data_IF_742725877983
#
_entry.id   IF_742725877983
#
_cell.length_a   1.000
_cell.length_b   1.000
_cell.length_c   1.000
_cell.angle_alpha   90.00
_cell.angle_beta   90.00
_cell.angle_gamma   90.00
#
_symmetry.space_group_name_H-M   'P 1'
#
loop_
_entity.id
_entity.type
_entity.pdbx_description
1 polymer ?
#
# COMPACT_ATOMS: atom_id res chain seq x y z
N UNK A 1 2.46 -16.19 9.12
CA UNK A 1 1.93 -15.08 9.71
C UNK A 1 2.04 -14.06 9.22
N UNK A 2 0.78 -13.09 9.24
CA UNK A 2 0.78 -11.78 8.85
C UNK A 2 0.95 -10.55 9.94
N UNK A 3 1.84 -9.58 9.08
CA UNK A 3 2.89 -8.66 10.15
C UNK A 3 2.08 -8.37 11.29
N UNK A 4 0.95 -7.45 10.84
CA UNK A 4 -0.33 -6.75 11.67
C UNK A 4 -0.64 -8.31 12.68
N UNK A 5 -0.47 -9.12 12.22
CA UNK A 5 -1.56 -10.37 12.74
C UNK A 5 -0.34 -10.89 13.93
N UNK A 6 0.89 -10.90 13.81
CA UNK A 6 2.27 -11.00 14.61
C UNK A 6 2.30 -9.87 15.50
N UNK A 7 2.11 -8.82 15.40
CA UNK A 7 2.89 -7.45 16.21
C UNK A 7 1.27 -7.81 17.02
N UNK A 8 -0.27 -7.99 16.92
CA UNK A 8 -1.23 -7.54 17.95
C UNK A 8 -0.68 -9.36 18.70
N UNK A 9 -0.23 -10.06 18.53
CA UNK A 9 0.07 -11.53 19.18
C UNK A 9 0.67 -10.88 20.27
N UNK A 10 2.02 -10.62 20.16
CA UNK A 10 3.51 -10.08 20.50
C UNK A 10 2.92 -9.11 21.67
N UNK A 11 1.85 -8.14 21.14
CA UNK A 11 1.10 -6.93 22.38
C UNK A 11 0.72 -7.39 23.35
N UNK A 12 -0.14 -8.44 23.30
CA UNK A 12 -1.26 -9.18 23.67
C UNK A 12 -0.69 -10.74 24.52
N UNK A 13 0.08 -11.43 23.95
CA UNK A 13 1.19 -12.20 24.92
C UNK A 13 1.65 -12.66 24.98
N UNK A 14 2.41 -12.25 26.34
CA UNK A 14 3.92 -12.04 26.71
C UNK A 14 4.58 -13.75 26.71
N UNK A 15 3.87 -14.79 27.03
CA UNK A 15 4.15 -16.14 26.83
C UNK A 15 4.53 -16.33 25.44
N UNK A 16 4.68 -15.55 24.60
CA UNK A 16 5.12 -15.92 22.87
C UNK A 16 6.37 -14.99 22.84
N UNK A 17 6.50 -13.98 23.32
CA UNK A 17 7.95 -13.65 23.88
C UNK A 17 9.10 -15.09 23.26
N UNK A 18 9.36 -15.95 23.71
CA UNK A 18 10.16 -17.04 23.48
C UNK A 18 10.26 -17.47 22.50
N UNK A 19 8.62 -17.67 21.33
CA UNK A 19 8.78 -18.10 20.28
C UNK A 19 9.42 -17.07 19.42
N UNK A 20 9.29 -15.74 19.31
CA UNK A 20 10.13 -14.53 18.40
C UNK A 20 11.45 -14.85 18.47
N UNK A 21 12.45 -15.74 19.15
CA UNK A 21 13.43 -16.19 18.17
C UNK A 21 13.52 -17.04 17.53
N UNK A 22 12.41 -17.90 17.23
CA UNK A 22 12.37 -18.60 16.19
C UNK A 22 11.08 -18.28 14.77
N UNK A 23 10.79 -16.68 15.15
CA UNK A 23 10.29 -16.40 13.59
C UNK A 23 10.91 -15.90 12.97
N UNK A 24 10.93 -16.28 11.56
CA UNK A 24 11.92 -15.46 10.79
C UNK A 24 11.17 -14.12 9.76
N UNK A 25 11.71 -13.07 10.33
CA UNK A 25 10.48 -12.01 9.46
C UNK A 25 10.57 -11.90 7.98
N UNK A 26 9.86 -12.26 7.37
CA UNK A 26 9.63 -11.81 5.57
C UNK A 26 9.34 -10.73 5.35
N UNK A 27 10.37 -9.37 4.87
CA UNK A 27 9.46 -8.31 3.87
C UNK A 27 10.40 -8.22 2.70
N UNK A 28 9.66 -7.09 1.73
CA UNK A 28 10.37 -6.93 0.22
C UNK A 28 10.71 -5.47 0.58
N UNK A 29 11.71 -5.70 0.26
CA UNK A 29 11.96 -4.10 0.02
C UNK A 29 11.74 -3.52 -1.38
N UNK A 30 11.85 -2.25 -1.25
CA UNK A 30 12.09 -1.53 -2.73
C UNK A 30 13.12 -2.10 -3.87
N UNK A 31 14.44 -2.45 -3.37
CA UNK A 31 15.39 -3.43 -3.85
C UNK A 31 14.81 -4.70 -4.19
N UNK A 32 14.00 -5.08 -3.88
CA UNK A 32 13.56 -6.37 -4.25
C UNK A 32 12.34 -6.74 -4.94
N UNK A 33 11.63 -5.17 -5.04
CA UNK A 33 10.92 -4.90 -5.66
C UNK A 33 11.31 -5.10 -7.06
N UNK A 34 12.50 -3.94 -7.22
CA UNK A 34 13.19 -4.13 -8.57
C UNK A 34 13.89 -5.21 -8.84
N UNK A 35 14.16 -5.69 -8.17
CA UNK A 35 15.08 -7.15 -8.82
C UNK A 35 13.40 -8.25 -9.14
N UNK A 36 12.72 -8.37 -8.51
CA UNK A 36 11.36 -8.66 -9.09
C UNK A 36 10.82 -8.70 -10.42
N UNK A 37 10.66 -7.45 -11.09
CA UNK A 37 10.45 -6.79 -12.39
C UNK A 37 11.61 -7.04 -13.05
N UNK A 38 12.78 -6.55 -12.82
CA UNK A 38 14.00 -6.98 -13.80
C UNK A 38 13.70 -8.17 -14.16
N UNK A 39 13.99 -9.01 -13.23
CA UNK A 39 13.91 -10.84 -13.71
C UNK A 39 12.59 -11.29 -14.09
N UNK A 40 11.32 -10.68 -14.34
CA UNK A 40 10.86 -11.08 -14.93
C UNK A 40 10.85 -10.48 -16.29
N UNK A 41 10.97 -9.47 -16.80
CA UNK A 41 11.28 -8.72 -18.34
C UNK A 41 12.45 -9.53 -18.49
N UNK A 42 13.63 -10.34 -18.14
CA UNK A 42 14.97 -11.31 -18.55
C UNK A 42 13.99 -12.59 -18.54
N UNK A 43 13.50 -12.59 -17.90
CA UNK A 43 12.69 -14.38 -18.04
C UNK A 43 12.11 -14.39 -19.05
N UNK A 44 11.25 -13.31 -19.73
CA UNK A 44 10.44 -12.90 -20.92
C UNK A 44 11.56 -12.88 -22.16
N UNK A 45 12.45 -11.99 -22.04
CA UNK A 45 13.44 -11.65 -23.37
C UNK A 45 14.04 -13.49 -23.51
N UNK A 46 14.42 -14.23 -22.10
CA UNK A 46 15.33 -15.52 -22.24
C UNK A 46 14.28 -16.25 -23.25
N UNK A 47 12.86 -16.25 -22.98
CA UNK A 47 11.96 -17.16 -23.72
C UNK A 47 12.00 -16.89 -25.21
N UNK A 48 11.55 -15.68 -25.28
CA UNK A 48 11.18 -14.89 -26.37
C UNK A 48 12.65 -14.76 -27.39
N UNK A 49 13.79 -15.20 -27.22
CA UNK A 49 15.09 -15.69 -27.86
C UNK A 49 15.41 -14.37 -28.06
N UNK A 50 14.79 -12.70 -27.18
CA UNK A 50 15.16 -11.62 -27.10
C UNK A 50 16.48 -10.90 -26.99
N UNK A 51 16.56 -11.83 -25.82
CA UNK A 51 17.92 -11.65 -24.65
C UNK A 51 19.45 -11.07 -25.55
N UNK A 52 19.45 -12.24 -26.69
CA UNK A 52 20.46 -12.02 -27.60
C UNK A 52 20.81 -10.79 -28.13
N UNK A 53 19.65 -10.15 -28.15
CA UNK A 53 19.81 -8.93 -29.33
C UNK A 53 20.00 -7.64 -27.83
N UNK A 54 19.65 -7.89 -26.78
CA UNK A 54 19.73 -7.01 -25.24
C UNK A 54 20.90 -6.57 -24.69
N UNK A 55 21.10 -8.29 -24.19
CA UNK A 55 22.50 -8.27 -23.10
C UNK A 55 23.24 -7.24 -23.27
N UNK A 56 23.99 -7.30 -25.08
CA UNK A 56 24.80 -6.85 -25.44
C UNK A 56 24.78 -5.25 -24.45
N UNK A 57 23.75 -4.65 -24.42
CA UNK A 57 23.57 -3.08 -24.05
C UNK A 57 23.66 -2.74 -23.00
N UNK A 58 23.18 -3.74 -22.03
CA UNK A 58 22.43 -3.63 -20.47
C UNK A 58 24.14 -3.54 -20.14
N UNK A 59 24.47 -2.60 -18.85
CA UNK A 59 25.34 -2.44 -17.97
C UNK A 59 25.33 -3.80 -17.02
N UNK A 60 27.00 -4.03 -16.96
CA UNK A 60 27.66 -4.74 -16.17
C UNK A 60 27.55 -4.24 -14.88
N UNK A 61 27.19 -3.70 -14.12
CA UNK A 61 26.81 -3.03 -12.73
C UNK A 61 25.16 -3.41 -12.56
N UNK A 62 24.81 -3.99 -11.67
CA UNK A 62 23.97 -4.69 -11.32
C UNK A 62 22.24 -3.91 -11.06
N UNK A 63 22.76 -2.60 -10.45
CA UNK A 63 21.41 -1.75 -10.14
C UNK A 63 21.32 -1.44 -11.30
N UNK A 64 21.82 -0.77 -12.02
CA UNK A 64 21.86 0.09 -13.32
C UNK A 64 21.17 -1.40 -14.54
N UNK A 65 21.52 -2.26 -14.54
CA UNK A 65 21.37 -3.53 -15.58
C UNK A 65 19.76 -3.51 -15.15
N UNK A 66 19.34 -3.95 -13.43
CA UNK A 66 17.74 -3.80 -13.21
C UNK A 66 17.09 -2.62 -13.34
N UNK A 67 17.31 -1.57 -13.40
CA UNK A 67 16.75 -0.36 -13.91
C UNK A 67 16.34 -0.01 -15.49
N UNK A 68 17.94 -0.35 -16.56
CA UNK A 68 17.18 -0.75 -17.74
C UNK A 68 16.76 -1.81 -18.49
N UNK A 69 16.83 -3.55 -17.47
CA UNK A 69 15.53 -4.43 -18.00
C UNK A 69 14.17 -3.39 -17.35
N UNK A 70 13.58 -2.67 -16.35
CA UNK A 70 12.28 -2.22 -16.02
C UNK A 70 12.31 -1.20 -17.23
N UNK A 71 13.18 -0.26 -17.81
CA UNK A 71 13.07 0.60 -18.43
C UNK A 71 12.50 -0.04 -19.72
N UNK A 72 12.73 -1.04 -20.45
CA UNK A 72 12.25 -1.45 -21.43
C UNK A 72 11.00 -2.13 -21.41
N UNK A 73 9.98 -2.05 -20.07
CA UNK A 73 8.60 -1.98 -20.08
C UNK A 73 7.73 -1.08 -19.63
N UNK A 74 8.31 -0.25 -18.94
CA UNK A 74 7.83 1.27 -18.59
C UNK A 74 8.46 2.59 -18.54
N UNK A 75 8.11 3.58 -18.73
CA UNK A 75 8.59 5.15 -18.65
C UNK A 75 9.79 4.68 -18.06
N UNK A 76 10.90 5.74 -17.84
CA UNK A 76 11.98 5.83 -16.86
C UNK A 76 11.11 6.43 -15.43
N UNK A 77 10.70 7.36 -15.59
CA UNK A 77 10.45 8.36 -14.80
C UNK A 77 8.84 8.83 -15.61
N UNK A 78 7.95 9.01 -13.94
CA UNK A 78 6.72 9.27 -13.97
C UNK A 78 6.11 10.02 -13.18
N UNK A 79 5.11 10.97 -13.17
CA UNK A 79 4.47 11.98 -12.17
C UNK A 79 4.03 11.08 -11.15
N UNK A 80 4.25 11.41 -10.04
CA UNK A 80 4.12 11.14 -8.89
C UNK A 80 4.16 12.12 -7.45
N UNK A 81 3.01 12.61 -7.25
CA UNK A 81 2.74 14.04 -6.42
C UNK A 81 3.04 15.18 -7.34
N UNK A 82 2.62 16.20 -6.16
CA UNK A 82 2.84 17.20 -6.88
C UNK A 82 4.37 17.74 -7.74
N UNK A 83 4.40 17.97 -8.58
CA UNK A 83 5.89 18.29 -9.37
C UNK A 83 7.13 17.57 -9.10
N UNK A 84 6.91 16.13 -8.76
CA UNK A 84 7.37 15.14 -8.56
C UNK A 84 7.42 13.78 -9.38
N UNK A 85 8.66 13.16 -9.86
CA UNK A 85 8.75 12.21 -10.78
C UNK A 85 9.17 10.86 -10.49
N UNK A 86 8.62 10.07 -10.18
CA UNK A 86 9.51 8.55 -9.62
C UNK A 86 9.67 7.26 -10.46
N UNK A 87 10.81 6.53 -10.40
CA UNK A 87 10.45 5.39 -10.80
C UNK A 87 9.26 4.54 -10.77
N UNK A 88 9.24 3.66 -12.03
CA UNK A 88 7.83 2.79 -12.04
C UNK A 88 7.97 2.21 -10.78
N UNK A 89 9.25 1.21 -10.56
CA UNK A 89 9.23 0.42 -9.30
C UNK A 89 8.76 1.26 -7.83
N UNK A 90 9.75 2.43 -7.47
CA UNK A 90 8.28 3.23 -6.30
C UNK A 90 7.18 3.32 -6.29
N UNK A 91 6.40 3.74 -7.78
CA UNK A 91 5.32 3.65 -7.89
C UNK A 91 4.44 2.14 -7.56
N UNK A 92 4.52 1.61 -8.13
CA UNK A 92 4.15 -0.06 -8.12
C UNK A 92 4.16 -0.35 -6.49
N UNK A 93 5.32 -0.13 -5.78
CA UNK A 93 5.70 -0.47 -4.48
C UNK A 93 4.89 -0.17 -3.78
N UNK A 94 4.78 1.39 -3.64
CA UNK A 94 3.80 1.72 -2.50
C UNK A 94 2.63 1.74 -3.10
N UNK A 95 1.64 1.14 -4.51
CA UNK A 95 0.49 1.12 -5.00
C UNK A 95 0.09 -0.41 -4.67
N UNK A 96 1.19 -1.51 -4.87
CA UNK A 96 0.64 -2.46 -4.35
C UNK A 96 0.68 -3.17 -2.44
N UNK A 97 1.22 -2.00 -1.58
CA UNK A 97 1.00 -2.16 0.07
C UNK A 97 2.17 -3.11 -0.23
N UNK A 98 3.70 -3.49 -0.78
CA UNK A 98 4.89 -3.81 -0.62
C UNK A 98 4.40 -5.50 -0.50
N UNK A 99 3.05 -5.71 -1.80
CA UNK A 99 2.91 -7.17 -1.75
C UNK A 99 3.04 -7.61 -3.21
N UNK A 100 3.98 -8.39 -3.48
CA UNK A 100 4.48 -8.51 -4.78
C UNK A 100 3.57 -9.11 -5.64
N UNK A 101 2.75 -9.88 -5.26
CA UNK A 101 1.64 -10.57 -6.01
C UNK A 101 0.59 -9.24 -6.62
N UNK A 102 0.35 -8.43 -5.92
CA UNK A 102 -0.23 -6.78 -6.14
C UNK A 102 0.43 -6.06 -7.15
N UNK A 103 1.67 -6.58 -6.98
CA UNK A 103 2.58 -5.50 -8.06
C UNK A 103 2.53 -6.35 -9.33
N UNK A 104 2.40 -7.42 -9.66
CA UNK A 104 2.71 -8.01 -10.61
C UNK A 104 0.93 -8.19 -11.16
N UNK A 105 0.14 -8.20 -10.73
CA UNK A 105 -0.91 -8.12 -11.14
C UNK A 105 -1.62 -6.80 -11.42
N UNK A 106 -0.97 -5.86 -10.82
CA UNK A 106 -1.15 -4.07 -11.50
C UNK A 106 -0.38 -3.97 -12.90
N UNK A 107 0.92 -4.21 -12.79
CA UNK A 107 1.96 -4.64 -13.65
C UNK A 107 1.35 -5.04 -15.01
N UNK A 108 0.48 -5.74 -14.49
CA UNK A 108 -0.22 -7.16 -16.27
C UNK A 108 -1.42 -5.87 -16.72
N UNK A 109 -2.10 -5.15 -15.69
CA UNK A 109 -3.17 -4.41 -16.41
C UNK A 109 -3.20 -3.27 -16.76
N UNK A 110 -1.91 -2.90 -16.35
CA UNK A 110 -1.38 -1.54 -16.64
C UNK A 110 -0.93 -1.56 -18.10
N UNK A 111 -0.04 -3.22 -18.65
CA UNK A 111 0.01 -3.10 -19.93
C UNK A 111 -0.65 -3.99 -20.56
N UNK A 112 -1.98 -4.27 -20.12
CA UNK A 112 -3.42 -4.55 -21.10
C UNK A 112 -3.54 -3.51 -21.59
N UNK A 113 -4.13 -1.86 -20.68
CA UNK A 113 -3.70 -0.86 -20.95
C UNK A 113 -2.90 -0.03 -22.28
N UNK A 114 -1.74 -0.07 -22.18
CA UNK A 114 -0.74 0.16 -22.46
C UNK A 114 -1.49 -0.27 -24.25
N UNK A 115 -1.21 -1.81 -24.54
CA UNK A 115 -1.20 -2.55 -25.40
C UNK A 115 -2.83 -1.72 -26.14
N UNK A 116 -3.86 -1.56 -25.24
CA UNK A 116 -5.03 -1.39 -25.74
C UNK A 116 -5.24 0.33 -26.26
N UNK A 117 -3.91 1.15 -25.98
CA UNK A 117 -3.37 2.55 -26.53
C UNK A 117 -2.14 2.74 -27.22
N UNK A 118 -2.06 1.52 -27.35
CA UNK A 118 -0.79 1.19 -28.71
C UNK A 118 0.08 1.70 -28.41
N UNK A 119 0.32 1.80 -27.27
CA UNK A 119 2.03 2.46 -26.27
C UNK A 119 3.29 1.35 -26.11
N UNK A 120 4.40 1.41 -26.59
CA UNK A 120 5.19 0.48 -26.99
C UNK A 120 6.23 0.35 -25.39
N UNK A 121 5.56 0.98 -24.40
CA UNK A 121 5.92 1.17 -22.84
C UNK A 121 4.61 1.59 -21.41
N UNK A 122 4.64 0.94 -21.15
CA UNK A 122 3.50 1.30 -19.87
C UNK A 122 4.10 2.67 -19.27
N UNK A 123 3.48 3.66 -19.28
CA UNK A 123 3.56 5.15 -18.28
C UNK A 123 2.85 5.50 -17.65
N UNK A 124 2.34 6.29 -16.75
CA UNK A 124 1.51 6.41 -15.26
C UNK A 124 0.09 6.47 -15.95
N UNK A 125 -0.35 7.18 -17.32
CA UNK A 125 -1.69 7.17 -17.46
C UNK A 125 -2.51 5.86 -17.52
N UNK A 126 -1.64 4.18 -18.34
CA UNK A 126 -1.70 2.84 -18.46
C UNK A 126 -2.17 2.45 -16.89
N UNK A 127 -1.04 2.63 -15.49
CA UNK A 127 -1.58 2.80 -14.39
C UNK A 127 -2.71 3.43 -13.50
N UNK A 128 -2.69 4.59 -13.92
CA UNK A 128 -3.69 5.37 -13.55
C UNK A 128 -5.13 4.73 -13.88
N UNK A 129 -4.82 4.51 -15.15
CA UNK A 129 -6.45 4.02 -15.79
C UNK A 129 -7.29 2.67 -15.18
N UNK A 130 -6.22 2.18 -14.41
CA UNK A 130 -6.85 0.81 -14.08
C UNK A 130 -6.44 0.95 -12.43
N UNK A 131 -6.37 1.79 -11.75
CA UNK A 131 -6.56 1.90 -10.30
C UNK A 131 -8.31 2.05 -9.87
N UNK A 132 -8.82 2.55 -10.12
CA UNK A 132 -10.78 2.36 -10.02
C UNK A 132 -10.90 0.53 -9.59
N UNK A 133 -10.54 -0.09 -10.95
CA UNK A 133 -10.62 -1.32 -10.95
C UNK A 133 -9.99 -2.27 -9.59
N UNK A 134 -9.02 -2.00 -10.34
CA UNK A 134 -7.10 -2.57 -9.14
C UNK A 134 -8.09 -2.14 -7.45
N UNK A 135 -8.21 -1.40 -7.26
CA UNK A 135 -8.54 -0.38 -5.73
C UNK A 135 -9.36 -1.01 -5.30
N UNK A 136 -10.84 -1.12 -6.34
CA UNK A 136 -11.97 -1.85 -5.97
C UNK A 136 -11.74 -3.30 -5.57
N UNK A 137 -11.27 -3.96 -5.83
CA UNK A 137 -10.87 -5.46 -5.79
C UNK A 137 -9.71 -5.72 -4.76
N UNK A 138 -8.90 -4.49 -4.10
CA UNK A 138 -8.07 -4.30 -2.43
C UNK A 138 -8.90 -4.14 -1.61
N UNK A 139 -10.11 -3.46 -1.98
CA UNK A 139 -10.98 -3.22 -1.32
C UNK A 139 -11.78 -4.71 -0.58
N UNK A 140 -12.25 -5.28 -1.83
CA UNK A 140 -13.22 -6.62 -1.34
C UNK A 140 -11.96 -7.50 -0.71
N UNK A 141 -10.26 -7.71 -0.90
CA UNK A 141 -10.08 -8.77 -0.36
C UNK A 141 -9.60 -7.73 0.98
N UNK A 142 -9.72 -6.82 1.59
CA UNK A 142 -9.58 -5.97 2.81
C UNK A 142 -10.86 -6.77 3.36
N UNK A 143 -11.96 -6.52 3.03
CA UNK A 143 -13.31 -6.87 3.48
C UNK A 143 -13.33 -8.46 4.14
N UNK A 144 -12.77 -9.59 2.58
CA UNK A 144 -12.79 -10.68 3.28
C UNK A 144 -11.97 -11.54 4.49
N UNK A 145 -10.96 -10.51 4.32
CA UNK A 145 -9.32 -10.77 5.39
C UNK A 145 -10.15 -9.96 6.62
N UNK A 146 -10.76 -9.46 6.90
CA UNK A 146 -11.03 -8.85 8.31
C UNK A 146 -12.44 -9.17 8.69
N UNK A 147 -13.06 -9.38 8.09
CA UNK A 147 -14.91 -9.85 8.03
C UNK A 147 -15.45 -10.47 9.13
N UNK A 148 -14.09 -11.12 9.57
CA UNK A 148 -14.41 -12.20 11.21
C UNK A 148 -13.86 -11.02 12.55
N UNK A 149 -12.86 -9.92 12.23
CA UNK A 149 -12.36 -9.13 13.11
C UNK A 149 -13.71 -7.73 13.13
N UNK A 150 -14.14 -7.71 12.44
CA UNK A 150 -15.40 -6.47 12.09
C UNK A 150 -16.52 -7.05 10.85
N UNK A 151 -17.69 -7.56 11.68
CA UNK A 151 -18.51 -7.59 10.38
C UNK A 151 -18.84 -6.35 9.67
N UNK A 152 -18.95 -5.43 10.05
CA UNK A 152 -19.16 -3.67 9.49
C UNK A 152 -18.10 -3.32 8.43
N UNK A 153 -17.17 -4.09 8.29
CA UNK A 153 -16.15 -3.57 7.40
C UNK A 153 -15.98 -3.27 6.46
N UNK A 154 -17.29 -3.57 4.97
CA UNK A 154 -17.26 -2.92 4.27
C UNK A 154 -18.27 -1.68 4.15
N UNK A 155 -18.59 -1.41 5.35
CA UNK A 155 -19.56 -0.15 5.58
C UNK A 155 -18.88 0.79 6.53
N UNK A 156 -17.61 0.46 6.92
CA UNK A 156 -16.79 1.26 7.54
C UNK A 156 -15.64 1.74 6.69
N UNK A 157 -15.31 0.93 5.39
CA UNK A 157 -14.60 1.37 4.14
C UNK A 157 -15.08 2.19 3.43
N UNK A 158 -16.61 2.30 2.86
CA UNK A 158 -17.41 2.36 2.49
C UNK A 158 -17.62 4.12 2.50
N UNK A 159 -17.74 3.94 4.11
CA UNK A 159 -18.00 5.39 4.99
C UNK A 159 -16.81 6.73 4.75
N UNK A 160 -15.66 6.47 3.83
CA UNK A 160 -14.63 7.53 3.43
C UNK A 160 -15.30 7.53 1.97
N UNK A 161 -16.03 6.96 1.39
CA UNK A 161 -16.05 7.58 0.11
C UNK A 161 -16.48 9.17 -0.06
N UNK A 162 -15.48 9.99 -0.79
CA UNK A 162 -15.75 11.60 -1.10
C UNK A 162 -14.73 11.93 0.40
N UNK A 163 -14.39 11.65 1.25
CA UNK A 163 -13.02 12.26 2.10
C UNK A 163 -12.09 12.32 1.29
N UNK A 164 -11.23 13.35 1.92
CA UNK A 164 -9.79 13.63 1.96
C UNK A 164 -8.99 12.84 1.93
N UNK A 165 -7.87 12.92 1.32
CA UNK A 165 -6.80 11.36 1.35
C UNK A 165 -6.28 11.60 2.59
N UNK A 166 -5.57 12.51 3.45
CA UNK A 166 -4.91 13.47 4.33
C UNK A 166 -5.59 13.77 5.36
N UNK A 167 -5.22 13.34 6.98
CA UNK A 167 -6.12 13.87 8.02
C UNK A 167 -4.61 14.00 8.93
N UNK A 168 -4.88 15.33 9.76
CA UNK A 168 -3.97 15.09 10.90
C UNK A 168 -4.99 13.93 11.69
N UNK A 169 -4.46 13.80 12.74
CA UNK A 169 -5.43 13.06 14.36
C UNK A 169 -6.56 13.36 14.04
N UNK A 170 -6.30 15.14 14.67
CA UNK A 170 -7.36 15.96 15.30
C UNK A 170 -8.55 15.98 13.73
N UNK A 171 -8.46 15.84 12.47
CA UNK A 171 -9.54 15.96 11.58
C UNK A 171 -10.08 14.47 11.03
N UNK A 172 -9.31 13.14 11.39
CA UNK A 172 -9.66 11.39 11.32
C UNK A 172 -10.35 11.41 12.35
N UNK A 173 -10.29 11.92 13.77
CA UNK A 173 -10.91 11.44 14.63
C UNK A 173 -12.70 12.66 14.66
N UNK A 174 -12.33 13.79 13.90
CA UNK A 174 -13.54 14.34 14.01
C UNK A 174 -14.53 13.46 12.41
N UNK A 175 -13.57 13.33 11.53
CA UNK A 175 -14.43 12.78 10.09
C UNK A 175 -14.82 11.25 10.81
N UNK A 176 -14.54 10.75 11.68
CA UNK A 176 -14.63 9.52 12.34
C UNK A 176 -16.44 9.72 12.92
N UNK A 177 -16.05 10.87 14.10
CA UNK A 177 -17.64 10.82 15.14
C UNK A 177 -18.52 11.68 14.34
N UNK A 178 -18.05 12.25 13.08
CA UNK A 178 -19.27 13.28 12.39
C UNK A 178 -19.82 12.60 11.33
N UNK A 179 -19.32 11.75 10.84
CA UNK A 179 -19.60 10.84 9.51
C UNK A 179 -19.67 9.41 9.35
N UNK A 180 -18.60 8.72 10.35
CA UNK A 180 -18.59 7.31 9.64
C UNK A 180 -19.38 6.61 10.80
N UNK A 181 -19.20 7.39 12.04
CA UNK A 181 -19.81 6.60 13.37
C UNK A 181 -21.48 7.08 13.70
N UNK A 182 -21.76 7.98 12.91
CA UNK A 182 -22.95 8.28 12.59
C UNK A 182 -24.03 7.21 11.68
N UNK A 183 -23.41 6.93 10.86
CA UNK A 183 -23.77 5.79 10.19
C UNK A 183 -23.55 4.05 9.86
N UNK A 184 -22.38 3.91 10.64
CA UNK A 184 -21.92 2.74 11.00
C UNK A 184 -21.90 2.57 12.75
N UNK A 185 -22.11 0.87 12.26
CA UNK A 185 -22.05 0.87 13.92
C UNK A 185 -20.79 -0.44 14.40
N UNK A 186 -19.78 -0.41 13.96
CA UNK A 186 -18.67 -1.29 13.95
C UNK A 186 -18.11 -2.24 14.84
N UNK A 187 -18.42 -3.44 14.71
CA UNK A 187 -17.63 -4.60 16.15
C UNK A 187 -16.98 -4.69 15.87
N UNK A 188 -15.43 -4.36 16.49
CA UNK A 188 -14.43 -4.72 16.42
C UNK A 188 -13.92 -6.05 16.95
N UNK A 189 -13.47 -7.34 16.95
CA UNK A 189 -13.01 -7.92 18.06
C UNK A 189 -11.98 -7.15 19.13
N UNK A 190 -11.95 -7.42 20.29
CA UNK A 190 -10.93 -6.79 21.31
C UNK A 190 -11.58 -5.69 22.36
N UNK A 191 -12.67 -4.95 21.05
CA UNK A 191 -13.21 -3.46 21.71
C UNK A 191 -14.21 -4.22 22.48
N UNK A 192 -14.29 -3.76 23.88
CA UNK A 192 -15.83 -3.99 24.41
C UNK A 192 -16.72 -2.62 24.56
N UNK A 193 -18.34 -3.17 23.91
CA UNK A 193 -19.36 -2.33 23.88
C UNK A 193 -18.98 -1.57 22.34
N UNK A 194 -19.56 -0.41 22.20
CA UNK A 194 -19.44 0.45 21.09
C UNK A 194 -17.94 1.23 20.69
N UNK A 195 -17.16 0.71 19.66
CA UNK A 195 -15.73 1.52 19.90
C UNK A 195 -16.00 2.83 19.37
N UNK A 196 -15.14 3.56 20.40
CA UNK A 196 -14.70 4.95 20.20
C UNK A 196 -14.07 5.06 18.62
N UNK A 197 -14.11 6.58 18.00
CA UNK A 197 -13.10 6.92 16.87
C UNK A 197 -11.66 6.66 16.47
N UNK A 198 -11.39 6.72 18.23
CA UNK A 198 -9.71 6.74 18.12
C UNK A 198 -9.09 4.87 17.97
N UNK A 199 -10.49 3.82 18.75
CA UNK A 199 -10.62 2.47 18.37
C UNK A 199 -10.37 2.13 17.24
N UNK A 200 -12.03 2.87 16.25
CA UNK A 200 -11.59 2.88 14.81
C UNK A 200 -10.46 2.96 14.06
N UNK A 201 -10.04 3.92 14.46
CA UNK A 201 -8.85 4.65 13.64
C UNK A 201 -7.76 3.73 13.84
N UNK A 202 -7.59 3.27 14.84
CA UNK A 202 -6.77 2.33 15.20
C UNK A 202 -6.63 0.87 14.64
N UNK A 203 -7.84 0.46 14.67
CA UNK A 203 -8.12 -0.58 13.56
C UNK A 203 -8.05 -0.35 11.98
N UNK A 204 -8.51 0.77 11.65
CA UNK A 204 -8.26 1.10 10.56
C UNK A 204 -6.75 1.16 10.15
N UNK A 205 -5.36 1.64 10.73
CA UNK A 205 -4.53 1.54 10.91
C UNK A 205 -3.95 -0.26 11.02
N UNK A 206 -4.29 -1.13 11.54
CA UNK A 206 -4.43 -2.23 11.96
C UNK A 206 -4.30 -2.90 10.77
N UNK A 207 -5.85 -2.95 9.55
CA UNK A 207 -5.66 -3.12 8.56
C UNK A 207 -4.81 -2.88 7.76
N UNK A 208 -4.25 -1.58 7.58
CA UNK A 208 -3.60 -1.07 6.91
C UNK A 208 -4.44 -0.45 5.93
N UNK A 209 -5.26 -0.01 5.88
CA UNK A 209 -6.50 1.16 5.60
C UNK A 209 -5.84 2.44 5.36
N UNK A 210 -5.36 2.74 6.91
CA UNK A 210 -4.94 4.16 7.01
C UNK A 210 -3.35 3.69 7.54
N UNK A 211 -2.32 4.59 6.67
CA UNK A 211 -0.64 4.64 6.67
C UNK A 211 -0.85 5.95 7.49
N UNK A 212 0.22 5.76 8.61
CA UNK A 212 1.13 6.74 9.46
C UNK A 212 2.16 7.72 7.82
N UNK A 213 1.97 8.87 7.91
CA UNK A 213 2.99 9.59 6.82
C UNK A 213 3.72 11.04 7.80
N UNK A 214 5.13 11.01 7.50
CA UNK A 214 5.62 12.43 8.11
C UNK A 214 6.12 12.52 6.79
N UNK A 215 6.03 14.26 7.04
CA UNK A 215 6.66 14.42 5.84
C UNK A 215 8.19 14.97 6.58
N UNK A 216 9.58 14.99 5.67
CA UNK A 216 10.68 15.46 5.64
C UNK A 216 11.02 16.02 5.10
N UNK A 217 13.17 16.92 5.37
CA UNK A 217 13.02 17.89 4.95
C UNK A 217 13.07 17.47 3.12
N UNK A 218 12.80 18.79 2.43
CA UNK A 218 13.07 18.72 1.19
C UNK A 218 12.26 17.95 -0.21
N UNK A 219 10.89 17.70 0.92
CA UNK A 219 9.84 17.16 -0.32
C UNK A 219 9.75 15.51 -0.07
N UNK A 220 10.49 15.21 0.75
CA UNK A 220 10.51 13.43 0.85
C UNK A 220 9.65 12.80 2.49
N UNK A 221 8.73 12.05 2.21
CA UNK A 221 7.67 11.52 3.06
C UNK A 221 8.55 10.15 3.26
N UNK A 222 8.02 9.90 4.53
CA UNK A 222 8.18 8.16 5.20
C UNK A 222 6.72 7.83 5.31
N UNK A 223 6.24 6.68 5.44
CA UNK A 223 5.03 5.91 5.83
C UNK A 223 5.22 4.37 6.89
N UNK A 224 4.83 4.82 7.81
CA UNK A 224 4.99 3.30 8.72
C UNK A 224 3.59 3.10 8.65
N UNK A 225 3.59 1.68 8.75
CA UNK A 225 2.24 0.74 8.64
C UNK A 225 2.18 -0.12 9.92
N UNK A 226 1.82 -0.61 10.17
CA UNK A 226 1.12 -0.70 12.13
C UNK A 226 2.23 -2.09 12.03
N UNK A 227 2.13 -2.84 11.31
CA UNK A 227 3.88 -3.35 11.64
C UNK A 227 5.22 -2.92 12.22
N UNK A 228 5.06 -1.37 12.03
CA UNK A 228 6.35 -0.94 11.96
C UNK A 228 6.28 -0.19 13.19
N UNK A 229 5.13 0.01 13.90
CA UNK A 229 5.33 0.67 14.78
C UNK A 229 3.26 0.36 15.62
N UNK A 230 2.79 -0.60 16.29
CA UNK A 230 1.71 -0.52 16.53
C UNK A 230 1.18 -0.06 17.61
N UNK A 231 1.91 0.87 18.27
CA UNK A 231 1.72 2.19 19.22
C UNK A 231 0.70 2.82 19.23
N UNK A 232 1.26 3.14 17.65
CA UNK A 232 0.47 4.13 16.81
C UNK A 232 -1.10 4.56 17.36
N UNK A 233 -1.84 5.43 17.47
CA UNK A 233 -3.50 5.53 17.63
C UNK A 233 -4.26 4.14 18.72
N UNK A 234 -3.15 3.58 19.64
CA UNK A 234 -3.30 2.68 20.31
C UNK A 234 -3.53 3.55 22.32
N UNK A 235 -2.40 4.49 21.98
CA UNK A 235 -1.92 5.49 23.70
C UNK A 235 -3.02 6.17 23.72
N UNK A 236 -3.17 6.60 25.09
CA UNK A 236 -4.23 7.86 25.27
C UNK A 236 -2.98 9.10 25.16
N UNK A 237 -2.00 9.54 25.48
CA UNK A 237 -1.07 10.34 25.13
C UNK A 237 0.37 9.80 23.97
N UNK A 238 0.16 11.13 23.45
CA UNK A 238 1.42 10.76 22.00
C UNK A 238 0.85 10.15 21.03
N UNK A 239 -0.22 9.98 20.86
CA UNK A 239 -1.43 9.10 20.12
C UNK A 239 -0.45 9.13 18.72
N UNK A 240 -0.16 10.46 18.15
CA UNK A 240 0.32 9.80 16.48
C UNK A 240 2.12 10.30 16.57
N UNK A 241 2.66 10.77 17.68
CA UNK A 241 3.91 11.08 17.28
C UNK A 241 4.57 11.88 16.29
N UNK A 242 3.66 12.81 16.19
CA UNK A 242 3.81 14.19 15.06
C UNK A 242 3.40 13.44 13.72
N UNK A 243 2.94 12.04 13.64
CA UNK A 243 2.35 11.48 12.21
C UNK A 243 1.40 11.91 11.63
N UNK A 244 0.86 12.20 10.02
CA UNK A 244 0.16 12.64 9.78
C UNK A 244 -0.76 10.86 9.41
N UNK A 245 -2.03 11.07 8.58
CA UNK A 245 -2.99 10.06 8.33
C UNK A 245 -3.18 9.76 7.09
N UNK A 246 -2.58 8.78 6.27
CA UNK A 246 -2.95 8.59 4.75
C UNK A 246 -3.92 7.35 4.58
N UNK A 247 -5.00 7.55 3.70
CA UNK A 247 -6.07 6.67 3.12
C UNK A 247 -4.78 5.86 2.06
N UNK A 248 -4.66 4.45 2.54
CA UNK A 248 -3.43 4.26 1.53
C UNK A 248 -3.79 4.09 0.29
N UNK A 249 -2.41 4.68 -0.71
CA UNK A 249 -2.88 4.76 -2.39
C UNK A 249 -3.85 4.19 -3.18
N UNK A 250 -4.17 2.84 -2.81
CA UNK A 250 -4.44 2.00 -3.45
C UNK A 250 -6.46 1.94 -3.43
N UNK A 251 -6.22 2.74 -2.72
CA UNK A 251 -7.88 2.67 -2.27
C UNK A 251 -9.01 4.09 -3.03
N UNK A 252 -7.53 5.20 -3.15
CA UNK A 252 -8.23 6.35 -3.40
C UNK A 252 -8.92 6.46 -4.47
N UNK A 253 -9.01 5.59 -5.55
CA UNK A 253 -9.60 6.14 -6.75
C UNK A 253 -10.86 5.39 -6.59
N UNK A 254 -10.76 3.77 -6.35
CA UNK A 254 -11.87 3.44 -5.79
C UNK A 254 -12.99 3.73 -5.01
N UNK A 255 -12.70 4.85 -4.27
CA UNK A 255 -13.81 5.54 -3.28
C UNK A 255 -13.56 6.80 -3.42
N UNK A 256 -12.97 7.30 -4.60
CA UNK A 256 -13.30 8.34 -5.18
C UNK A 256 -13.37 9.76 -4.54
N UNK A 257 -12.12 9.50 -3.65
CA UNK A 257 -11.74 10.31 -2.37
C UNK A 257 -11.30 11.96 -3.16
N UNK A 258 -11.36 12.90 -2.15
CA UNK A 258 -11.41 14.50 -2.85
C UNK A 258 -9.44 14.23 -3.17
N UNK A 259 -9.81 15.31 -4.40
CA UNK A 259 -8.05 15.75 -5.20
C UNK A 259 -7.39 14.48 -5.30
N UNK A 260 -7.90 12.99 -5.74
CA UNK A 260 -7.07 11.89 -6.38
C UNK A 260 -6.37 12.20 -7.65
#
# INVERSE_FOLDING_TARGET
>A
MRPNVWATIKQHHETLSHVEQYAISLSWSLSDFNELLAKRVEAHLLRTSAWQKVHKTLSMTIDKRRKQLVELAFDSLMPWGKEQSRPPTTILYTLSRRRPRWLVELAKYAAANALKSQRDRINFDDINAVLPAFGGRRIQDTIAEFRSQCPEIEELLTAFVGEPEWFSTADLISALNNRVLQGVHPKIVGVVGTPAAMEVAHFLFQIGFLTARQELTGGHYEHLAYSDNPALLSTRTNVDQGFTWEIHPVFRQALKLKNV
#
